data_IF_746829507134
#
_entry.id   IF_746829507134
#
_cell.length_a   1.000
_cell.length_b   1.000
_cell.length_c   1.000
_cell.angle_alpha   90.00
_cell.angle_beta   90.00
_cell.angle_gamma   90.00
#
_symmetry.space_group_name_H-M   'P 1'
#
loop_
_entity.id
_entity.type
_entity.pdbx_description
1 polymer ?
#
# COMPACT_ATOMS: atom_id res chain seq x y z
N UNK A 1 1.34 -19.48 4.91
CA UNK A 1 0.74 -20.57 4.69
C UNK A 1 0.35 -20.79 3.56
N UNK A 2 1.37 -20.64 2.36
CA UNK A 2 0.86 -20.27 0.97
C UNK A 2 0.32 -18.91 1.22
N UNK A 3 -0.42 -18.26 1.25
CA UNK A 3 -0.69 -16.68 0.58
C UNK A 3 0.40 -15.82 0.95
N UNK A 4 1.21 -16.08 2.16
CA UNK A 4 1.76 -15.29 2.43
C UNK A 4 3.51 -15.92 1.37
N UNK A 5 3.10 -16.81 1.49
CA UNK A 5 4.79 -16.70 0.47
C UNK A 5 3.79 -16.75 -1.47
N UNK A 6 2.89 -16.47 -1.81
CA UNK A 6 2.58 -15.74 -2.60
C UNK A 6 2.29 -14.03 -2.72
N UNK A 7 2.57 -14.04 -1.94
CA UNK A 7 2.52 -12.10 -1.35
C UNK A 7 4.27 -11.69 -1.39
N UNK A 8 4.78 -13.05 -0.99
CA UNK A 8 6.48 -12.65 -0.74
C UNK A 8 7.26 -12.55 -2.37
N UNK A 9 6.26 -13.36 -2.92
CA UNK A 9 6.66 -14.09 -4.67
C UNK A 9 6.57 -12.85 -5.34
N UNK A 10 5.45 -12.16 -4.92
CA UNK A 10 4.92 -11.21 -5.82
C UNK A 10 5.43 -9.61 -5.09
N UNK A 11 6.09 -9.59 -3.94
CA UNK A 11 7.10 -8.04 -4.07
C UNK A 11 7.88 -8.51 -4.36
N UNK A 12 8.84 -9.93 -4.56
CA UNK A 12 10.17 -9.87 -5.03
C UNK A 12 10.05 -9.67 -6.56
N UNK A 13 9.10 -10.51 -7.13
CA UNK A 13 8.59 -10.02 -8.77
C UNK A 13 8.71 -8.70 -8.98
N UNK A 14 7.79 -7.92 -7.73
CA UNK A 14 7.50 -6.49 -8.11
C UNK A 14 8.87 -5.51 -8.55
N UNK A 15 9.65 -5.95 -7.61
CA UNK A 15 10.66 -5.37 -7.02
C UNK A 15 12.03 -5.34 -8.19
N UNK A 16 12.39 -6.77 -8.41
CA UNK A 16 13.36 -7.16 -9.02
C UNK A 16 13.09 -7.37 -10.90
N UNK A 17 11.24 -7.79 -11.08
CA UNK A 17 11.24 -7.74 -12.41
C UNK A 17 10.31 -6.69 -13.14
N UNK A 18 9.25 -6.42 -12.35
CA UNK A 18 8.12 -5.60 -13.00
C UNK A 18 8.63 -4.03 -12.64
N UNK A 19 9.06 -3.01 -11.75
CA UNK A 19 9.18 -2.39 -11.77
C UNK A 19 10.74 -1.95 -12.81
N UNK A 20 11.80 -2.61 -12.53
CA UNK A 20 12.73 -2.64 -13.65
C UNK A 20 12.01 -2.65 -14.94
N UNK A 21 11.54 -3.61 -15.46
CA UNK A 21 11.03 -3.54 -16.92
C UNK A 21 10.01 -2.50 -17.32
N UNK A 22 9.37 -1.70 -16.44
CA UNK A 22 8.46 -0.28 -16.60
C UNK A 22 9.49 0.60 -16.87
N UNK A 23 10.39 0.66 -15.64
CA UNK A 23 11.79 1.98 -16.11
C UNK A 23 12.29 2.09 -17.17
N UNK A 24 12.65 0.60 -17.40
CA UNK A 24 13.59 0.42 -19.14
C UNK A 24 12.40 0.57 -20.39
N UNK A 25 11.50 0.54 -20.46
CA UNK A 25 10.39 0.60 -21.39
C UNK A 25 9.70 1.49 -21.62
N UNK A 26 9.22 2.20 -20.18
CA UNK A 26 8.40 3.20 -20.42
C UNK A 26 8.95 4.87 -19.85
N UNK A 27 8.72 5.88 -20.19
CA UNK A 27 9.25 7.53 -19.57
C UNK A 27 8.33 7.74 -18.29
N UNK A 28 9.18 7.24 -17.32
CA UNK A 28 8.83 7.20 -15.70
C UNK A 28 9.98 8.41 -15.38
N UNK A 29 9.91 8.66 -13.93
CA UNK A 29 10.96 9.46 -13.57
C UNK A 29 11.96 8.97 -13.17
N UNK A 30 12.35 7.59 -12.96
CA UNK A 30 13.62 7.02 -12.36
C UNK A 30 14.12 7.00 -13.80
N UNK A 31 15.89 7.09 -13.67
CA UNK A 31 16.52 7.33 -14.30
C UNK A 31 17.04 6.14 -15.22
N UNK A 32 16.71 5.03 -14.41
CA UNK A 32 16.95 3.68 -15.11
C UNK A 32 16.39 2.75 -14.41
N UNK A 33 16.26 1.46 -14.87
CA UNK A 33 15.82 0.30 -14.26
C UNK A 33 16.77 -0.12 -12.74
N UNK A 34 18.00 0.30 -12.21
CA UNK A 34 18.39 -0.35 -10.98
C UNK A 34 17.45 0.25 -9.81
N UNK A 35 17.66 -0.98 -8.69
CA UNK A 35 17.22 -0.54 -7.59
C UNK A 35 17.09 0.99 -7.02
N UNK A 36 18.36 1.65 -7.44
CA UNK A 36 18.62 3.68 -6.68
C UNK A 36 17.91 4.27 -7.83
N UNK A 37 18.13 3.79 -8.96
CA UNK A 37 17.16 4.79 -10.05
C UNK A 37 15.80 4.42 -9.59
N UNK A 38 15.08 3.35 -9.25
CA UNK A 38 13.83 3.24 -8.77
C UNK A 38 13.35 3.56 -7.56
N UNK A 39 14.37 3.31 -6.34
CA UNK A 39 14.21 4.35 -5.04
C UNK A 39 14.19 5.65 -4.96
N UNK A 40 15.25 6.40 -6.08
CA UNK A 40 14.93 7.71 -6.28
C UNK A 40 13.91 8.48 -6.66
N UNK A 41 13.97 7.60 -7.85
CA UNK A 41 11.84 8.10 -8.19
C UNK A 41 11.22 7.59 -7.57
N UNK A 42 11.10 6.81 -6.47
CA UNK A 42 10.09 6.41 -5.07
C UNK A 42 8.69 7.60 -5.44
N UNK A 43 8.85 8.96 -5.20
CA UNK A 43 7.74 9.83 -5.01
C UNK A 43 7.47 10.57 -6.34
N UNK A 44 7.32 9.22 -7.40
CA UNK A 44 6.62 9.50 -8.89
C UNK A 44 6.11 7.67 -8.42
N UNK A 45 6.00 6.73 -7.51
CA UNK A 45 5.72 5.78 -8.12
C UNK A 45 4.42 5.12 -6.67
N UNK A 46 3.26 5.33 -6.72
CA UNK A 46 2.80 4.31 -5.72
C UNK A 46 1.92 3.26 -6.07
N UNK A 47 1.54 2.45 -5.05
CA UNK A 47 0.93 1.32 -5.00
C UNK A 47 -0.35 1.38 -4.77
N UNK A 48 -1.61 0.57 -5.30
CA UNK A 48 -2.58 0.42 -4.89
C UNK A 48 -2.97 -1.10 -5.24
N UNK A 49 -3.52 -1.48 -4.07
CA UNK A 49 -3.86 -2.43 -3.81
C UNK A 49 -5.86 -2.52 -3.22
N UNK A 50 -6.51 -3.96 -3.95
CA UNK A 50 -7.36 -4.36 -3.11
C UNK A 50 -8.12 -5.60 -2.90
N UNK A 51 -8.78 -6.19 -2.23
CA UNK A 51 -8.97 -6.85 -1.17
C UNK A 51 -7.67 -7.49 -0.69
N UNK A 52 -7.28 -8.63 -1.89
CA UNK A 52 -6.15 -9.55 -1.73
C UNK A 52 -4.99 -9.08 -2.11
N UNK A 53 -5.01 -8.12 -3.06
CA UNK A 53 -3.59 -7.61 -3.36
C UNK A 53 -2.98 -6.21 -1.55
N UNK A 54 -4.48 -5.55 -1.15
CA UNK A 54 -4.85 -4.90 -0.52
C UNK A 54 -3.98 -5.90 0.79
N UNK A 55 -4.35 -6.39 1.29
CA UNK A 55 -3.37 -7.60 2.23
C UNK A 55 -1.66 -8.05 1.88
N UNK A 56 -1.83 -8.03 0.29
CA UNK A 56 -0.08 -8.09 -0.03
C UNK A 56 0.43 -6.93 0.08
N UNK A 57 0.17 -5.45 -0.15
CA UNK A 57 0.24 -4.26 -0.01
C UNK A 57 0.88 -4.48 1.58
N UNK A 58 0.07 -4.67 2.35
CA UNK A 58 0.17 -4.46 3.93
C UNK A 58 1.34 -5.60 4.67
N UNK A 59 1.08 -6.77 4.28
CA UNK A 59 2.05 -7.96 4.68
C UNK A 59 3.40 -7.92 3.64
N UNK A 60 3.55 -7.41 2.43
CA UNK A 60 4.86 -7.21 2.15
C UNK A 60 5.55 -6.48 1.05
N UNK A 61 4.62 -5.77 0.61
CA UNK A 61 4.61 -4.25 0.26
C UNK A 61 5.41 -3.28 1.10
N UNK A 62 4.90 -2.90 2.01
CA UNK A 62 5.16 -2.15 3.24
C UNK A 62 6.33 -2.11 4.08
N UNK A 63 6.34 -3.96 4.57
CA UNK A 63 7.60 -4.03 5.17
C UNK A 63 8.74 -4.38 3.94
N UNK A 64 8.64 -5.09 2.59
CA UNK A 64 10.02 -5.26 2.29
C UNK A 64 10.12 -4.00 1.32
N UNK A 65 9.27 -3.33 0.60
CA UNK A 65 9.55 -2.64 -0.95
C UNK A 65 9.00 -0.82 -0.57
N UNK A 66 8.99 -0.33 0.62
CA UNK A 66 8.79 0.98 0.60
C UNK A 66 9.95 1.88 0.58
N UNK A 67 10.92 1.06 0.00
CA UNK A 67 12.29 2.33 -0.75
C UNK A 67 11.75 2.07 -2.26
N UNK A 68 10.96 2.29 -2.88
CA UNK A 68 10.56 2.12 -4.26
C UNK A 68 9.31 3.14 -4.10
N UNK A 69 7.80 3.20 -2.94
CA UNK A 69 7.02 4.10 -3.53
C UNK A 69 6.77 4.60 -2.01
N UNK A 70 5.87 6.20 -2.50
CA UNK A 70 6.03 6.98 -1.58
C UNK A 70 4.24 7.18 -1.16
N UNK A 71 3.44 6.42 -1.80
CA UNK A 71 1.94 6.99 -1.73
C UNK A 71 1.14 5.54 -2.55
N UNK A 72 0.32 5.17 -1.09
CA UNK A 72 -0.10 4.09 -1.05
C UNK A 72 -1.55 4.04 -0.61
N UNK A 73 -2.58 2.92 -1.27
CA UNK A 73 -3.85 2.77 -1.16
C UNK A 73 -4.06 1.40 -0.96
N UNK A 74 -4.47 0.91 -0.18
CA UNK A 74 -4.67 -0.67 0.40
C UNK A 74 -6.52 -0.37 0.41
N UNK A 75 -7.38 -0.67 -0.36
CA UNK A 75 -8.62 -0.74 -0.34
C UNK A 75 -9.04 -1.81 0.02
N UNK A 76 -10.06 -2.00 1.34
CA UNK A 76 -10.75 -3.08 1.67
C UNK A 76 -9.99 -4.28 2.30
N UNK A 77 -8.62 -4.13 2.75
CA UNK A 77 -7.69 -4.23 3.02
C UNK A 77 -8.07 -5.65 4.35
N UNK A 78 -8.06 -6.98 4.28
CA UNK A 78 -8.12 -8.19 4.91
C UNK A 78 -6.91 -8.43 5.88
N UNK A 79 -7.51 -9.38 6.99
CA UNK A 79 -6.51 -9.74 7.93
C UNK A 79 -5.41 -10.72 7.75
N UNK A 80 -4.18 -10.76 7.74
CA UNK A 80 -3.18 -11.77 8.29
C UNK A 80 -2.15 -11.09 9.08
N UNK A 81 -2.15 -11.43 10.35
CA UNK A 81 -0.98 -10.61 11.25
C UNK A 81 -0.30 -10.00 11.37
N UNK A 82 -1.17 -9.16 12.12
CA UNK A 82 -0.66 -7.25 11.71
C UNK A 82 0.58 -6.95 13.04
N UNK A 83 0.55 -7.46 14.17
CA UNK A 83 1.76 -6.71 14.98
C UNK A 83 3.00 -6.87 14.46
N UNK A 84 3.51 -8.09 14.31
CA UNK A 84 4.66 -8.35 13.67
C UNK A 84 5.59 -7.67 12.41
N UNK A 85 4.49 -7.24 11.51
CA UNK A 85 4.65 -6.07 10.18
C UNK A 85 4.77 -5.08 10.23
N UNK A 86 3.97 -4.52 11.38
CA UNK A 86 3.80 -3.12 12.08
C UNK A 86 5.26 -2.55 12.79
N UNK A 87 5.73 -3.60 13.47
CA UNK A 87 7.30 -3.83 14.15
C UNK A 87 8.14 -3.57 13.06
N UNK A 88 8.29 -4.31 11.94
CA UNK A 88 9.41 -4.28 11.03
C UNK A 88 9.27 -3.42 9.95
N UNK A 89 8.04 -2.75 10.01
CA UNK A 89 7.83 -1.14 9.10
C UNK A 89 8.16 -0.37 10.38
N UNK A 90 8.45 -0.11 11.39
CA UNK A 90 8.62 0.50 12.23
C UNK A 90 10.34 0.73 12.82
N UNK A 91 10.91 -0.52 12.58
CA UNK A 91 11.86 -1.05 12.76
C UNK A 91 12.64 -0.46 11.59
N UNK A 92 12.25 -0.51 9.88
CA UNK A 92 13.11 0.30 9.12
C UNK A 92 12.74 1.05 8.28
N UNK A 93 11.69 1.70 8.69
CA UNK A 93 11.11 2.72 8.17
C UNK A 93 10.65 3.97 9.12
N UNK A 94 10.43 3.74 10.27
CA UNK A 94 10.27 4.65 11.11
C UNK A 94 10.06 6.42 10.75
N UNK A 95 11.18 6.77 9.89
CA UNK A 95 11.68 8.21 9.39
C UNK A 95 11.04 8.17 7.90
N UNK A 96 10.95 7.10 7.02
CA UNK A 96 10.91 6.78 5.99
C UNK A 96 9.80 7.67 5.55
N UNK A 97 9.66 8.77 4.59
CA UNK A 97 8.57 9.92 4.27
C UNK A 97 8.13 8.80 3.09
N UNK A 98 6.66 9.16 4.06
CA UNK A 98 5.02 8.72 3.20
C UNK A 98 4.48 9.52 3.16
N UNK A 99 4.37 10.01 1.69
CA UNK A 99 2.81 11.47 1.15
C UNK A 99 1.96 10.92 1.72
N UNK A 100 1.58 9.98 0.88
CA UNK A 100 0.12 9.36 0.98
C UNK A 100 0.14 8.34 1.60
N UNK A 101 -1.03 7.94 2.64
CA UNK A 101 -1.90 6.44 3.09
C UNK A 101 -3.14 6.72 2.81
N UNK A 102 -3.63 6.25 1.83
CA UNK A 102 -5.36 5.83 1.54
C UNK A 102 -5.93 4.53 1.64
N UNK A 103 -6.52 4.14 2.67
CA UNK A 103 -7.82 3.25 3.14
C UNK A 103 -8.90 3.49 2.59
N UNK A 104 -10.23 2.57 2.39
CA UNK A 104 -11.56 2.21 2.27
C UNK A 104 -11.83 1.27 2.56
N UNK A 105 -13.20 1.62 2.87
CA UNK A 105 -14.32 0.26 2.85
C UNK A 105 -15.59 0.61 2.94
N UNK A 106 -16.09 -0.15 2.46
CA UNK A 106 -17.91 0.06 2.53
C UNK A 106 -18.37 -0.53 4.17
N UNK A 107 -19.62 0.71 4.39
CA UNK A 107 -20.04 0.31 5.60
C UNK A 107 -20.88 -0.45 6.29
N UNK A 108 -20.90 -1.59 5.54
CA UNK A 108 -21.53 -2.80 5.65
C UNK A 108 -20.60 -3.69 4.81
N UNK A 109 -19.53 -3.70 4.42
CA UNK A 109 -18.44 -4.90 4.31
C UNK A 109 -18.50 -5.96 5.25
N UNK A 110 -18.05 -6.79 4.96
CA UNK A 110 -17.82 -7.69 6.28
C UNK A 110 -16.85 -7.93 6.52
N UNK A 111 -15.39 -6.90 5.94
CA UNK A 111 -14.00 -6.91 6.01
C UNK A 111 -13.77 -5.37 6.63
N UNK A 112 -14.90 -4.91 6.89
CA UNK A 112 -14.50 -3.64 7.73
C UNK A 112 -13.91 -3.72 9.10
N UNK A 113 -14.29 -4.11 10.41
CA UNK A 113 -13.78 -4.28 11.70
C UNK A 113 -12.23 -4.80 11.20
N UNK A 114 -11.79 -5.53 9.92
CA UNK A 114 -10.48 -5.78 9.74
C UNK A 114 -9.70 -4.69 9.01
N UNK A 115 -10.56 -3.60 8.37
CA UNK A 115 -9.86 -2.59 7.58
C UNK A 115 -9.53 -1.46 8.72
N UNK A 116 -10.67 -1.50 9.56
CA UNK A 116 -10.52 -0.07 10.55
C UNK A 116 -9.29 -0.87 11.69
N UNK A 117 -8.60 -1.86 11.87
CA UNK A 117 -7.67 -2.27 12.61
C UNK A 117 -6.57 -1.98 12.28
N UNK A 118 -6.41 -2.55 10.92
CA UNK A 118 -5.26 -1.94 10.01
C UNK A 118 -4.81 -0.65 10.06
N UNK A 119 -5.90 0.39 9.76
CA UNK A 119 -5.63 1.31 9.86
C UNK A 119 -5.09 1.96 11.22
N UNK A 120 -5.75 1.75 12.41
CA UNK A 120 -5.01 2.00 13.44
C UNK A 120 -3.56 1.64 14.01
N UNK A 121 -3.70 0.13 13.44
CA UNK A 121 -2.29 -0.18 13.78
C UNK A 121 -0.71 0.82 12.89
N UNK A 122 -1.29 0.68 11.73
CA UNK A 122 -0.75 1.56 10.68
C UNK A 122 -0.27 2.94 11.16
N UNK A 123 -1.63 3.89 11.75
CA UNK A 123 -1.45 5.30 12.01
C UNK A 123 -0.55 5.30 13.26
N UNK A 124 -0.41 4.27 14.53
CA UNK A 124 0.43 4.02 15.37
C UNK A 124 1.73 4.08 15.16
N UNK A 125 2.22 3.76 14.01
CA UNK A 125 3.71 3.64 13.82
C UNK A 125 4.52 5.24 12.88
N UNK A 126 5.65 4.90 12.93
CA UNK A 126 6.88 6.06 12.86
C UNK A 126 6.36 6.89 11.28
N UNK A 127 5.92 5.78 10.03
CA UNK A 127 5.96 6.50 8.87
C UNK A 127 4.58 7.21 8.55
N UNK A 128 3.59 6.71 9.24
CA UNK A 128 1.93 7.05 9.17
C UNK A 128 1.38 7.96 10.17
N UNK A 129 0.60 8.93 10.12
CA UNK A 129 -0.47 9.74 10.91
C UNK A 129 -1.52 10.12 10.56
N UNK A 130 -2.75 9.63 11.26
CA UNK A 130 -3.87 9.87 11.14
C UNK A 130 -4.13 11.53 10.63
N UNK A 131 -4.86 11.85 10.08
CA UNK A 131 -5.33 13.07 9.65
C UNK A 131 -4.11 13.74 8.85
N UNK A 132 -2.86 13.44 8.95
CA UNK A 132 -1.58 13.96 8.23
C UNK A 132 -1.41 13.43 7.00
N UNK A 133 -0.50 12.63 6.89
CA UNK A 133 -0.41 11.56 5.79
C UNK A 133 -1.08 10.31 5.27
N UNK A 134 -2.24 10.28 6.46
CA UNK A 134 -2.73 8.82 6.79
C UNK A 134 -4.10 9.28 6.91
N UNK A 135 -4.79 8.34 5.94
CA UNK A 135 -6.41 8.55 5.90
C UNK A 135 -7.41 7.09 5.55
N UNK A 136 -8.52 7.45 5.98
CA UNK A 136 -9.93 6.38 6.07
C UNK A 136 -10.91 6.95 5.69
N UNK A 137 -11.36 6.52 4.33
CA UNK A 137 -12.85 6.32 4.37
C UNK A 137 -13.58 5.22 4.33
N UNK A 138 -14.69 5.19 4.99
CA UNK A 138 -15.77 4.59 4.75
C UNK A 138 -17.01 4.66 4.28
N UNK A 139 -17.01 3.52 3.15
CA UNK A 139 -18.42 4.35 2.32
C UNK A 139 -19.66 3.95 2.47
N UNK A 140 -20.51 4.66 2.72
CA UNK A 140 -21.47 4.17 2.64
C UNK A 140 -22.79 3.25 2.19
N UNK A 141 -23.44 2.64 2.83
CA UNK A 141 -24.25 1.64 2.10
C UNK A 141 -23.70 0.36 1.12
N UNK A 142 -22.03 -0.19 1.50
CA UNK A 142 -21.72 -0.13 -0.09
C UNK A 142 -20.94 -1.86 1.38
N UNK A 143 -20.88 -2.75 0.16
CA UNK A 143 -20.75 -3.88 0.77
C UNK A 143 -18.96 -4.08 -0.25
N UNK A 144 -18.25 -5.59 -0.45
CA UNK A 144 -17.59 -6.07 -1.18
C UNK A 144 -17.58 -6.23 -2.63
N UNK A 145 -17.49 -5.03 -3.18
CA UNK A 145 -18.03 -5.01 -4.79
C UNK A 145 -16.71 -3.95 -5.37
N UNK A 146 -16.74 -4.33 -6.73
CA UNK A 146 -15.99 -3.30 -7.63
C UNK A 146 -16.15 -1.76 -7.69
N UNK A 147 -17.41 -1.74 -7.63
CA UNK A 147 -18.09 -0.21 -7.82
C UNK A 147 -17.28 0.73 -6.58
N UNK A 148 -17.25 0.10 -5.41
CA UNK A 148 -16.59 0.83 -4.34
C UNK A 148 -14.81 1.12 -4.43
N UNK A 149 -14.43 0.23 -5.14
CA UNK A 149 -12.65 0.24 -5.23
C UNK A 149 -12.37 1.37 -6.55
N UNK A 150 -13.79 1.38 -7.49
CA UNK A 150 -13.55 2.50 -8.33
C UNK A 150 -13.45 3.90 -7.70
N UNK A 151 -14.53 4.09 -7.05
CA UNK A 151 -14.63 5.25 -6.33
C UNK A 151 -13.37 5.26 -5.43
N UNK A 152 -12.54 4.43 -4.90
CA UNK A 152 -11.82 4.37 -4.54
C UNK A 152 -10.65 4.62 -4.61
N UNK A 153 -10.33 4.49 -6.19
CA UNK A 153 -9.33 4.59 -7.11
C UNK A 153 -9.74 6.22 -7.64
N UNK A 154 -10.32 6.47 -7.62
CA UNK A 154 -10.57 8.20 -8.10
C UNK A 154 -10.21 8.91 -6.82
N UNK A 155 -10.88 8.56 -5.62
CA UNK A 155 -10.24 9.24 -4.47
C UNK A 155 -8.65 9.49 -4.35
N UNK A 156 -8.28 8.37 -4.24
CA UNK A 156 -6.69 8.51 -3.82
C UNK A 156 -6.09 8.60 -5.15
N UNK A 157 -6.61 9.19 -6.00
CA UNK A 157 -5.49 9.65 -6.85
C UNK A 157 -5.63 11.34 -7.03
N UNK A 158 -7.04 11.60 -6.47
CA UNK A 158 -6.85 13.14 -6.04
C UNK A 158 -5.45 13.29 -4.68
N UNK A 159 -5.02 12.43 -4.26
CA UNK A 159 -4.12 12.66 -3.11
C UNK A 159 -2.55 12.47 -3.83
N UNK A 160 -2.60 11.75 -5.15
CA UNK A 160 -1.35 10.91 -5.16
C UNK A 160 -0.59 11.88 -6.10
N UNK A 161 0.57 12.18 -6.08
CA UNK A 161 1.51 13.49 -7.19
C UNK A 161 1.43 14.90 -6.97
#
# INVERSE_FOLDING_TARGET
NQLLTDGSQFAQELANDILPYIADNYSTYASGPSAEALSEARDHFAYFGLSWSAMFGYLNILPDDMEYFSWYALIAPSRVNLQSKAEIISEKYSTYPVHAFYTSVGSIDQIRAQSELLYTTLTGIGPFTDGDNSYQVIIEHVKHHYESWCTSLYNCLLLFF
#
